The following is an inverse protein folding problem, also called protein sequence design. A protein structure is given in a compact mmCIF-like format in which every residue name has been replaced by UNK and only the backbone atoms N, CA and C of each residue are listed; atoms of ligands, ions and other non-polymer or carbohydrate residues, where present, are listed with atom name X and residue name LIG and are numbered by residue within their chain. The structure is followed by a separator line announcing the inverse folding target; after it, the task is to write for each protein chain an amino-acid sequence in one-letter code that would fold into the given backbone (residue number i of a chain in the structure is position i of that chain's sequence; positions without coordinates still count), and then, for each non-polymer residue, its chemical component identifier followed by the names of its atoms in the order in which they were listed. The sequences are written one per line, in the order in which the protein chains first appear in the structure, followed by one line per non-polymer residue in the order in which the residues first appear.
data_IF_993817364767
#
_entry.id   IF_993817364767
#
_cell.length_a   1.000
_cell.length_b   1.000
_cell.length_c   1.000
_cell.angle_alpha   90.00
_cell.angle_beta   90.00
_cell.angle_gamma   90.00
#
_symmetry.space_group_name_H-M   'P 1'
#
loop_
_entity.id
_entity.type
_entity.pdbx_description
1 polymer ?
#
# COMPACT_ATOMS: atom_id res chain seq x y z
N UNK A 1 9.66 2.37 4.12
CA UNK A 1 8.80 2.28 2.89
C UNK A 1 9.04 4.16 2.19
N UNK A 2 8.97 4.61 0.74
CA UNK A 2 8.40 5.89 0.83
C UNK A 2 7.00 6.66 0.39
N UNK A 3 6.46 7.52 0.31
CA UNK A 3 5.05 7.75 -0.52
C UNK A 3 5.56 7.52 -1.62
N UNK A 4 4.51 6.96 -2.66
CA UNK A 4 4.24 6.60 -4.31
C UNK A 4 4.20 8.59 -4.82
N UNK A 5 3.37 9.31 -4.60
CA UNK A 5 3.38 10.34 -5.13
C UNK A 5 4.55 11.64 -4.41
N UNK A 6 5.04 11.73 -3.35
CA UNK A 6 5.69 12.69 -3.03
C UNK A 6 6.75 12.17 -2.13
N UNK A 7 7.55 11.15 -2.50
CA UNK A 7 8.51 10.45 -1.67
C UNK A 7 9.03 10.38 0.00
N UNK A 8 8.18 10.98 0.15
CA UNK A 8 8.36 11.38 1.57
C UNK A 8 8.28 9.99 2.66
N UNK A 9 9.13 10.12 3.70
CA UNK A 9 9.48 8.61 4.83
C UNK A 9 8.21 8.80 5.67
N UNK A 10 7.18 9.93 5.70
CA UNK A 10 6.65 10.59 7.43
C UNK A 10 5.06 9.08 6.95
N UNK A 11 4.69 9.03 7.84
CA UNK A 11 3.67 8.43 8.31
C UNK A 11 2.66 8.46 7.64
N UNK A 12 2.81 6.81 6.84
CA UNK A 12 1.82 6.57 6.23
C UNK A 12 0.59 5.62 6.60
N UNK A 13 -0.41 6.10 6.21
CA UNK A 13 -1.95 6.17 6.22
C UNK A 13 -2.18 4.45 5.38
N UNK A 14 -1.60 4.49 3.97
CA UNK A 14 -2.08 3.38 3.22
C UNK A 14 -0.65 2.38 2.89
N UNK A 15 -0.30 1.23 2.41
CA UNK A 15 0.46 0.85 1.33
C UNK A 15 0.05 -0.15 0.78
N UNK A 16 0.65 -0.22 -0.56
CA UNK A 16 0.50 -0.59 -1.82
C UNK A 16 0.96 -1.82 -2.39
N UNK A 17 0.53 -2.94 -2.11
CA UNK A 17 0.55 -4.53 -2.25
C UNK A 17 0.06 -5.06 -3.46
N UNK A 18 1.05 -5.65 -4.27
CA UNK A 18 0.71 -6.33 -5.17
C UNK A 18 0.04 -7.81 -4.42
N UNK A 19 -1.48 -8.18 -4.41
CA UNK A 19 -1.96 -9.07 -4.27
C UNK A 19 -1.53 -10.66 -4.54
N UNK A 20 -0.60 -10.65 -5.63
CA UNK A 20 -0.05 -11.99 -6.06
C UNK A 20 1.21 -12.38 -6.07
N UNK A 21 2.19 -11.26 -5.89
CA UNK A 21 3.49 -11.47 -5.65
C UNK A 21 3.57 -11.27 -3.84
N UNK A 22 2.70 -10.65 -2.97
CA UNK A 22 2.53 -10.35 -1.64
C UNK A 22 3.56 -9.08 -1.11
N UNK A 23 3.51 -8.54 -2.00
CA UNK A 23 4.76 -7.93 -2.02
C UNK A 23 4.60 -5.87 -1.90
N UNK A 24 5.04 -5.56 -0.69
CA UNK A 24 4.58 -4.37 -0.58
C UNK A 24 5.71 -3.25 -1.46
N UNK A 25 4.77 -2.54 -2.25
CA UNK A 25 5.41 -1.72 -3.42
C UNK A 25 6.00 -0.24 -2.76
N UNK A 26 4.92 0.13 -2.08
CA UNK A 26 5.15 1.86 -2.04
C UNK A 26 4.06 2.23 -0.48
N UNK A 27 3.85 3.28 -0.74
CA UNK A 27 2.26 3.79 0.17
C UNK A 27 1.50 5.15 0.11
N UNK A 28 0.74 5.35 0.66
CA UNK A 28 0.41 6.67 0.68
C UNK A 28 0.29 7.75 1.93
N UNK A 29 0.90 8.97 2.42
CA UNK A 29 0.92 9.29 3.15
C UNK A 29 -0.74 10.47 3.46
N UNK A 30 -1.43 10.69 4.40
CA UNK A 30 -2.80 10.96 4.41
C UNK A 30 -3.10 12.01 3.41
N UNK A 31 -2.14 13.16 3.24
CA UNK A 31 -2.24 14.42 2.20
C UNK A 31 -2.08 13.86 1.11
N UNK A 32 -1.09 12.70 0.70
CA UNK A 32 -1.65 12.34 -0.93
C UNK A 32 -2.80 11.12 -1.55
N UNK A 33 -2.83 10.87 -0.21
CA UNK A 33 -4.12 9.87 -0.49
C UNK A 33 -5.54 10.40 -0.21
N UNK A 34 -5.56 11.73 0.09
CA UNK A 34 -6.63 12.40 0.03
C UNK A 34 -6.86 13.34 -1.27
N UNK A 35 -5.38 13.50 -1.98
CA UNK A 35 -5.44 14.46 -3.16
C UNK A 35 -5.65 13.29 -4.43
N UNK A 36 -5.87 12.28 -4.37
CA UNK A 36 -5.36 11.45 -5.35
C UNK A 36 -7.28 10.46 -5.21
N UNK A 37 -7.29 10.52 -4.21
CA UNK A 37 -8.77 9.68 -3.31
C UNK A 37 -9.86 10.19 -3.09
N UNK A 38 -10.02 12.11 -2.96
CA UNK A 38 -10.85 12.21 -1.91
C UNK A 38 -10.52 11.25 -0.67
N UNK A 39 -12.21 11.43 -0.28
CA UNK A 39 -12.66 11.27 1.08
C UNK A 39 -13.36 8.95 0.60
N UNK A 40 -13.30 9.05 -0.91
CA UNK A 40 -13.67 7.49 -0.90
C UNK A 40 -12.91 6.92 -0.72
N UNK A 41 -11.50 6.67 0.09
CA UNK A 41 -11.16 5.47 0.82
C UNK A 41 -11.49 5.68 2.42
N UNK A 42 -12.16 6.60 2.84
CA UNK A 42 -12.31 6.67 4.08
C UNK A 42 -13.58 5.81 4.89
N UNK A 43 -14.47 5.56 3.91
CA UNK A 43 -16.03 5.38 4.31
C UNK A 43 -16.34 4.29 3.17
N UNK A 44 -15.91 3.85 2.32
CA UNK A 44 -16.03 2.71 1.01
C UNK A 44 -16.43 1.35 1.41
N UNK A 45 -17.24 1.06 1.16
CA UNK A 45 -18.48 -0.13 1.19
C UNK A 45 -17.59 -0.93 -0.17
N UNK A 46 -16.04 -1.38 -0.08
CA UNK A 46 -15.38 -2.10 -1.25
C UNK A 46 -16.11 -3.26 -1.07
N UNK A 47 -16.99 -3.63 -1.88
CA UNK A 47 -17.35 -5.16 -2.03
C UNK A 47 -16.49 -5.75 -2.89
N UNK A 48 -16.19 -6.94 -2.33
CA UNK A 48 -14.57 -7.39 -2.29
C UNK A 48 -14.57 -8.52 -3.71
N UNK A 49 -14.88 -7.99 -4.53
CA UNK A 49 -15.09 -8.29 -6.33
C UNK A 49 -13.41 -8.66 -6.66
N UNK A 50 -12.30 -8.29 -6.08
CA UNK A 50 -10.92 -8.23 -6.88
C UNK A 50 -10.67 -7.47 -7.46
N UNK A 51 -11.86 -5.85 -7.65
CA UNK A 51 -11.97 -5.39 -8.79
C UNK A 51 -11.49 -3.94 -8.64
N UNK A 52 -10.94 -3.43 -9.15
CA UNK A 52 -10.35 -2.16 -9.31
C UNK A 52 -11.58 -1.03 -8.87
N UNK A 53 -10.86 0.09 -8.14
CA UNK A 53 -12.09 0.61 -7.72
C UNK A 53 -12.29 2.19 -8.49
N UNK A 54 -12.03 2.39 -9.47
CA UNK A 54 -11.83 3.20 -10.96
C UNK A 54 -12.46 2.76 -11.79
N UNK A 55 -12.58 1.46 -12.46
CA UNK A 55 -12.77 1.24 -13.44
C UNK A 55 -13.71 -0.22 -13.22
N UNK A 56 -13.60 -0.74 -12.01
CA UNK A 56 -14.04 -2.24 -12.09
C UNK A 56 -13.50 -3.13 -12.66
N UNK A 57 -12.52 -3.47 -13.19
CA UNK A 57 -11.71 -4.14 -13.97
C UNK A 57 -10.93 -4.99 -12.92
N UNK A 58 -10.16 -5.72 -13.29
CA UNK A 58 -8.85 -6.64 -12.74
C UNK A 58 -8.46 -6.19 -11.27
N UNK A 59 -8.09 -5.78 -9.96
CA UNK A 59 -7.66 -5.04 -9.44
C UNK A 59 -6.54 -6.14 -8.51
N UNK A 60 -5.13 -5.67 -8.83
CA UNK A 60 -4.16 -6.12 -8.69
C UNK A 60 -3.77 -6.07 -7.28
N UNK A 61 -3.79 -4.33 -7.31
CA UNK A 61 -2.87 -3.55 -6.09
C UNK A 61 -3.76 -2.91 -5.09
N UNK A 62 -3.66 -3.87 -3.81
CA UNK A 62 -4.23 -3.77 -2.88
C UNK A 62 -3.97 -2.23 -2.16
N UNK A 63 -4.77 -0.88 -1.63
CA UNK A 63 -4.52 -0.38 -1.02
C UNK A 63 -4.82 -0.58 0.47
N UNK A 64 -3.96 -1.30 0.95
CA UNK A 64 -3.97 -1.64 2.69
C UNK A 64 -3.83 -0.30 3.36
N UNK A 65 -4.91 0.04 4.26
CA UNK A 65 -4.61 0.16 5.44
C UNK A 65 -3.82 -0.24 6.22
N UNK A 66 -3.33 0.96 7.05
CA UNK A 66 -1.87 0.63 7.84
C UNK A 66 -2.81 0.85 9.61
N UNK A 67 -2.65 -0.56 9.83
CA UNK A 67 -2.84 -1.06 11.46
C UNK A 67 -1.75 -1.13 12.50
N UNK A 68 -1.90 -0.60 13.59
CA UNK A 68 -0.77 -0.72 14.26
C UNK A 68 -1.94 -1.03 15.95
N UNK A 69 -0.67 -2.12 15.58
CA UNK A 69 -1.73 -2.89 17.42
C UNK A 69 -0.26 -2.77 18.67
N UNK A 70 -0.54 -2.27 19.80
CA UNK A 70 0.00 -2.17 20.83
C UNK A 70 -0.27 -3.14 22.18
N UNK A 71 0.97 -4.34 22.26
CA UNK A 71 0.71 -5.75 23.06
C UNK A 71 1.94 -5.09 23.67
N UNK A 72 1.12 -5.53 25.06
CA UNK A 72 1.99 -5.41 26.22
C UNK A 72 2.53 -6.68 26.86
N UNK A 73 3.78 -6.80 27.05
CA UNK A 73 4.21 -7.94 27.39
C UNK A 73 4.48 -7.62 28.51
N UNK A 74 5.35 -8.76 29.69
CA UNK A 74 6.84 -8.78 30.60
C UNK A 74 7.37 -7.66 30.15
N UNK A 75 7.92 -7.82 29.21
CA UNK A 75 9.45 -7.22 29.10
C UNK A 75 8.80 -5.27 27.93
N UNK A 76 8.19 -5.04 28.39
CA UNK A 76 7.56 -3.57 28.22
C UNK A 76 6.19 -3.91 26.74
N UNK A 77 5.74 -2.48 26.32
CA UNK A 77 4.86 -2.48 24.91
C UNK A 77 5.65 -2.86 24.36
N UNK A 78 5.06 -3.80 23.15
CA UNK A 78 5.60 -4.35 21.55
C UNK A 78 4.53 -2.92 20.90
N UNK A 79 5.16 -2.48 19.84
CA UNK A 79 4.48 -1.62 18.54
C UNK A 79 4.28 -2.78 17.47
N UNK A 80 3.06 -3.76 17.13
CA UNK A 80 3.58 -4.28 15.75
C UNK A 80 2.45 -3.28 14.71
N UNK A 81 2.90 -3.29 13.61
CA UNK A 81 2.36 -2.64 12.03
C UNK A 81 1.92 -3.81 11.62
N UNK A 82 0.49 -3.53 10.98
CA UNK A 82 -0.13 -4.58 10.10
C UNK A 82 -0.60 -3.90 8.67
N UNK A 83 -0.55 -4.57 7.53
CA UNK A 83 -1.44 -4.13 6.65
C UNK A 83 -2.77 -5.36 6.05
N UNK A 84 -3.55 -5.46 6.71
CA UNK A 84 -4.37 -6.54 6.29
C UNK A 84 -5.09 -6.18 4.83
N UNK A 85 -5.16 -7.43 4.19
CA UNK A 85 -6.01 -7.25 2.88
C UNK A 85 -7.31 -8.15 2.70
N UNK A 86 -8.20 -7.79 2.79
CA UNK A 86 -9.31 -8.40 3.19
C UNK A 86 -9.89 -8.44 1.50
N UNK A 87 -11.58 -8.65 1.67
CA UNK A 87 -12.49 -8.32 0.80
C UNK A 87 -12.96 -6.62 0.64
N UNK A 88 -12.65 -5.97 1.46
CA UNK A 88 -12.88 -4.82 1.93
C UNK A 88 -11.79 -4.02 1.58
N UNK A 89 -10.85 -4.16 0.92
CA UNK A 89 -9.58 -4.29 0.85
C UNK A 89 -9.47 -3.47 -0.62
N UNK A 90 -10.03 -1.88 -0.87
CA UNK A 90 -9.60 -1.20 -2.24
C UNK A 90 -8.61 -1.67 -3.29
N UNK A 91 -9.26 -1.89 -4.12
CA UNK A 91 -7.86 -2.61 -5.29
C UNK A 91 -7.47 -1.04 -6.11
N UNK A 92 -6.79 -1.34 -7.45
CA UNK A 92 -6.39 -0.63 -8.53
C UNK A 92 -5.89 -1.68 -9.40
N UNK A 93 -6.04 -1.84 -10.40
CA UNK A 93 -5.60 -2.37 -11.47
C UNK A 93 -4.11 -1.46 -12.00
N UNK A 94 -3.31 -1.96 -12.64
CA UNK A 94 -2.33 -1.41 -12.99
C UNK A 94 -1.91 0.08 -13.69
N UNK A 95 -3.02 0.19 -14.54
CA UNK A 95 -3.12 1.50 -15.02
C UNK A 95 -3.65 2.15 -14.37
N UNK A 96 -4.35 2.15 -13.39
CA UNK A 96 -5.05 3.61 -12.86
C UNK A 96 -4.04 3.79 -11.91
N UNK A 97 -2.95 2.32 -11.35
CA UNK A 97 -1.87 2.65 -10.04
C UNK A 97 -1.12 3.84 -11.09
N UNK A 98 -0.42 3.19 -11.90
CA UNK A 98 0.55 4.57 -12.41
C UNK A 98 -0.11 5.68 -12.42
N UNK A 99 -1.18 6.14 -13.00
CA UNK A 99 -1.70 7.28 -13.43
C UNK A 99 -1.45 8.05 -12.13
N UNK A 100 -2.75 7.32 -11.03
CA UNK A 100 -2.18 7.49 -9.38
C UNK A 100 -1.16 8.45 -9.17
N UNK A 101 -0.13 7.09 -9.74
CA UNK A 101 1.38 7.29 -8.65
C UNK A 101 2.44 8.40 -9.94
N UNK A 102 1.80 8.77 -11.09
CA UNK A 102 2.41 9.52 -12.15
C UNK A 102 3.78 8.63 -13.08
N UNK A 103 3.16 7.38 -12.61
CA UNK A 103 4.51 6.80 -13.48
C UNK A 103 4.06 7.04 -15.09
N UNK A 104 5.19 6.72 -15.90
CA UNK A 104 5.44 6.38 -17.37
C UNK A 104 4.59 5.79 -17.78
N UNK A 105 4.04 5.51 -19.00
CA UNK A 105 3.08 3.68 -19.29
C UNK A 105 3.95 2.91 -19.70
N UNK A 106 5.34 2.84 -19.90
CA UNK A 106 6.46 1.79 -20.00
C UNK A 106 7.02 1.83 -18.92
N UNK A 107 6.79 2.26 -17.78
CA UNK A 107 7.30 1.83 -16.70
C UNK A 107 7.25 0.30 -15.91
N UNK A 108 7.64 -0.72 -16.03
CA UNK A 108 7.15 -2.18 -15.70
C UNK A 108 6.98 -2.52 -14.31
N UNK A 109 5.81 -2.78 -13.79
CA UNK A 109 5.97 -2.70 -12.50
C UNK A 109 7.33 -3.06 -11.65
N UNK A 110 7.91 -4.09 -12.23
CA UNK A 110 9.54 -4.09 -11.48
C UNK A 110 10.41 -2.81 -11.16
N UNK A 111 9.77 -1.53 -11.01
CA UNK A 111 10.31 -0.31 -10.34
C UNK A 111 9.67 -0.33 -9.45
N UNK A 112 8.32 0.23 -9.37
CA UNK A 112 7.89 0.11 -8.11
C UNK A 112 8.46 -0.76 -7.23
N UNK A 113 8.88 -2.11 -7.18
CA UNK A 113 9.65 -2.68 -6.57
C UNK A 113 10.35 -2.08 -5.10
N UNK A 114 10.47 -1.84 -4.19
CA UNK A 114 11.63 -1.24 -3.15
C UNK A 114 12.70 -2.48 -3.65
N UNK A 115 14.00 -1.72 -3.43
CA UNK A 115 15.40 -2.32 -3.95
C UNK A 115 15.14 -3.28 -2.02
N UNK A 116 15.26 -4.62 -2.55
CA UNK A 116 15.03 -5.47 -1.82
C UNK A 116 16.21 -4.93 -0.43
N UNK A 117 15.87 -4.74 0.56
CA UNK A 117 16.40 -4.37 1.72
C UNK A 117 17.18 -5.56 2.14
N UNK A 118 18.68 -5.55 1.95
CA UNK A 118 19.57 -6.64 2.16
C UNK A 118 19.14 -6.99 3.87
N UNK A 119 18.77 -8.30 4.28
CA UNK A 119 18.98 -8.33 5.58
C UNK A 119 20.13 -8.02 6.11
N UNK A 120 20.25 -6.99 6.60
CA UNK A 120 21.35 -6.60 7.59
C UNK A 120 21.81 -7.62 8.83
N UNK A 121 22.92 -8.06 8.58
CA UNK A 121 23.49 -8.93 10.09
C UNK A 121 23.47 -10.84 9.64
N UNK A 122 24.37 -11.21 8.58
CA UNK A 122 25.31 -11.92 9.41
C UNK A 122 27.04 -11.34 9.15
N UNK A 123 27.12 -11.29 10.50
CA UNK A 123 28.60 -11.25 10.60
C UNK A 123 28.62 -12.37 11.10
N UNK A 124 30.43 -12.84 10.93
CA UNK A 124 30.80 -14.77 11.65
C UNK A 124 31.15 -14.08 12.93
#
# INVERSE_FOLDING_TARGET
MRCASCEDRQVRKRAIIDVHGGSVLSGYCRSCERSHFGEALENGDWDGDSRCLLCGDGGRFALALREIEYVETPDGEIRHETFPIGSETPRLCGTHLRDVVGLPAETETEQLRLPEVDPVGRSP
#
